data_IF_235620920208
#
_entry.id   IF_235620920208
#
_cell.length_a   1.000
_cell.length_b   1.000
_cell.length_c   1.000
_cell.angle_alpha   90.00
_cell.angle_beta   90.00
_cell.angle_gamma   90.00
#
_symmetry.space_group_name_H-M   'P 1'
#
loop_
_entity.id
_entity.type
_entity.pdbx_description
1 polymer ?
#
# COMPACT_ATOMS: atom_id res chain seq x y z
N UNK A 1 33.17 -34.94 -42.24
CA UNK A 1 31.53 -34.35 -42.50
C UNK A 1 31.30 -33.90 -41.34
N UNK A 2 31.28 -33.34 -40.99
CA UNK A 2 31.03 -32.59 -39.58
C UNK A 2 30.88 -31.28 -39.83
N UNK A 3 29.98 -30.20 -39.02
CA UNK A 3 29.31 -29.41 -39.28
C UNK A 3 28.17 -28.62 -39.81
N UNK A 4 26.95 -29.10 -39.72
CA UNK A 4 25.68 -28.11 -39.78
C UNK A 4 24.83 -27.95 -38.28
N UNK A 5 24.92 -28.66 -37.27
CA UNK A 5 24.10 -28.78 -36.49
C UNK A 5 24.32 -27.44 -35.19
N UNK A 6 25.14 -26.49 -35.28
CA UNK A 6 25.77 -25.33 -34.16
C UNK A 6 25.18 -23.94 -34.28
N UNK A 7 24.31 -23.94 -35.38
CA UNK A 7 24.13 -22.49 -35.99
C UNK A 7 22.60 -22.26 -35.27
N UNK A 8 22.03 -22.81 -35.06
CA UNK A 8 20.61 -22.75 -34.48
C UNK A 8 20.18 -22.17 -33.37
N UNK A 9 20.92 -22.18 -32.23
CA UNK A 9 21.41 -21.73 -30.72
C UNK A 9 21.88 -20.05 -30.48
N UNK A 10 22.33 -19.85 -31.87
CA UNK A 10 23.10 -17.95 -31.13
C UNK A 10 22.55 -16.94 -32.13
N UNK A 11 20.69 -17.11 -32.33
CA UNK A 11 20.50 -16.55 -33.33
C UNK A 11 18.85 -15.92 -32.09
N UNK A 12 18.60 -16.20 -31.43
CA UNK A 12 17.94 -16.67 -30.11
C UNK A 12 18.13 -15.62 -29.07
N UNK A 13 19.42 -15.31 -28.54
CA UNK A 13 19.82 -14.38 -28.00
C UNK A 13 19.76 -13.00 -27.88
N UNK A 14 19.84 -12.48 -29.36
CA UNK A 14 20.13 -11.17 -29.80
C UNK A 14 18.57 -10.52 -30.30
N UNK A 15 17.84 -10.73 -29.98
CA UNK A 15 16.14 -10.56 -29.98
C UNK A 15 15.90 -10.15 -28.50
N UNK A 16 16.02 -10.70 -27.77
CA UNK A 16 15.79 -10.42 -26.26
C UNK A 16 16.50 -9.16 -25.56
N UNK A 17 17.22 -8.37 -26.20
CA UNK A 17 18.18 -7.16 -25.88
C UNK A 17 18.42 -5.77 -26.49
N UNK A 18 17.18 -6.43 -27.53
CA UNK A 18 16.55 -5.06 -28.60
C UNK A 18 15.01 -4.28 -27.78
N UNK A 19 14.68 -4.90 -27.26
CA UNK A 19 13.04 -4.67 -26.65
C UNK A 19 13.27 -4.00 -25.70
N UNK A 20 14.20 -3.93 -24.67
CA UNK A 20 14.94 -2.79 -23.66
C UNK A 20 14.91 -1.82 -23.89
N UNK A 21 15.04 -0.96 -24.78
CA UNK A 21 15.39 0.10 -25.57
C UNK A 21 14.62 1.64 -25.92
N UNK A 22 13.50 0.91 -25.59
CA UNK A 22 12.64 1.32 -26.62
C UNK A 22 11.24 2.13 -25.33
N UNK A 23 11.32 1.90 -24.15
CA UNK A 23 10.01 2.44 -22.74
C UNK A 23 10.96 3.21 -21.47
N UNK A 24 11.42 4.29 -22.56
CA UNK A 24 12.24 5.08 -20.94
C UNK A 24 12.45 6.69 -21.96
N UNK A 25 11.10 6.63 -22.79
CA UNK A 25 11.00 8.42 -23.83
C UNK A 25 9.49 8.70 -23.40
N UNK A 26 8.84 8.71 -22.58
CA UNK A 26 7.78 9.17 -22.14
C UNK A 26 7.61 9.84 -20.92
N UNK A 27 8.40 11.00 -21.18
CA UNK A 27 8.59 12.50 -19.68
C UNK A 27 6.90 12.76 -19.50
N UNK A 28 6.49 12.65 -18.30
CA UNK A 28 5.48 13.34 -17.73
C UNK A 28 6.11 15.01 -16.86
N UNK A 29 5.75 15.73 -17.83
CA UNK A 29 5.81 17.39 -17.13
C UNK A 29 4.71 17.82 -17.51
N UNK A 30 4.10 17.75 -16.06
CA UNK A 30 2.75 18.49 -15.95
C UNK A 30 2.96 19.19 -14.89
N UNK A 31 3.51 20.58 -14.60
CA UNK A 31 3.65 21.91 -13.96
C UNK A 31 1.96 22.17 -14.04
N UNK A 32 1.50 21.95 -12.74
CA UNK A 32 0.22 23.07 -12.93
C UNK A 32 0.54 23.52 -10.99
N UNK A 33 0.91 24.93 -11.99
CA UNK A 33 1.16 26.15 -10.99
C UNK A 33 -0.34 26.37 -10.55
N UNK A 34 -1.05 26.37 -9.21
CA UNK A 34 -1.97 26.80 -8.54
C UNK A 34 -1.78 27.90 -7.88
N UNK A 35 -1.84 29.38 -8.40
CA UNK A 35 -1.48 30.67 -7.25
C UNK A 35 -2.56 30.24 -6.07
N UNK A 36 -2.11 30.67 -5.22
CA UNK A 36 -3.04 30.76 -3.53
C UNK A 36 -3.11 32.77 -3.49
N UNK A 37 -4.45 33.25 -3.27
CA UNK A 37 -4.99 33.98 -2.94
C UNK A 37 -3.88 34.32 -1.76
N UNK A 38 -3.45 35.87 -1.15
CA UNK A 38 -2.51 36.13 -0.13
C UNK A 38 -3.76 36.44 0.58
N UNK A 39 -3.94 36.11 2.08
CA UNK A 39 -4.71 36.51 3.04
C UNK A 39 -3.98 37.31 4.36
N UNK A 40 -4.12 38.43 3.94
CA UNK A 40 -3.90 39.72 5.12
C UNK A 40 -4.48 38.46 6.40
N UNK A 41 -3.80 38.68 7.21
CA UNK A 41 -3.60 38.54 8.56
C UNK A 41 -3.22 39.86 9.52
N UNK A 42 -3.76 40.71 10.16
CA UNK A 42 -3.86 41.55 10.74
C UNK A 42 -2.54 41.16 11.87
N UNK A 43 -1.82 42.31 12.44
CA UNK A 43 -0.93 42.30 13.28
C UNK A 43 -2.28 42.81 14.73
N UNK A 44 -2.01 41.62 15.01
CA UNK A 44 -2.69 42.18 16.81
C UNK A 44 -1.04 42.48 17.79
N UNK A 45 -1.29 43.55 17.88
CA UNK A 45 -0.18 44.10 19.16
C UNK A 45 -0.61 43.29 20.21
N UNK A 46 0.25 42.03 20.84
CA UNK A 46 -0.13 41.42 22.25
C UNK A 46 1.04 42.73 22.87
N UNK A 47 0.19 43.34 23.45
CA UNK A 47 0.96 43.86 25.40
C UNK A 47 1.24 43.21 25.87
N UNK A 48 2.66 42.62 26.13
CA UNK A 48 3.09 41.27 27.49
C UNK A 48 2.90 42.48 28.50
N UNK A 49 1.50 42.43 29.56
CA UNK A 49 2.03 42.63 31.24
C UNK A 49 2.59 41.66 31.45
N UNK A 50 3.79 43.04 32.20
CA UNK A 50 4.77 41.75 33.02
C UNK A 50 4.17 40.99 34.77
N UNK A 51 3.68 40.40 34.77
CA UNK A 51 3.17 39.61 35.62
C UNK A 51 4.16 38.89 36.68
N UNK A 52 4.61 39.58 37.56
CA UNK A 52 5.56 39.07 38.57
C UNK A 52 4.93 37.97 39.48
N UNK A 53 5.66 36.47 39.17
CA UNK A 53 4.88 35.50 40.19
C UNK A 53 6.18 35.00 41.19
N UNK A 54 5.85 34.18 41.54
CA UNK A 54 7.07 34.27 43.01
C UNK A 54 7.54 33.09 43.06
N UNK A 55 9.43 33.55 43.79
CA UNK A 55 10.58 32.86 43.79
C UNK A 55 10.58 31.18 43.60
N UNK A 56 9.76 30.48 43.28
CA UNK A 56 10.35 29.21 43.03
C UNK A 56 10.48 28.37 41.79
N UNK A 57 10.88 29.05 40.96
CA UNK A 57 11.18 28.77 39.59
C UNK A 57 12.34 28.47 39.14
N UNK A 58 13.59 29.28 40.09
CA UNK A 58 14.93 29.34 39.63
C UNK A 58 15.47 27.88 40.18
N UNK A 59 15.33 27.08 40.51
CA UNK A 59 15.83 25.15 40.40
C UNK A 59 15.54 24.59 39.38
N UNK A 60 14.88 24.59 38.73
CA UNK A 60 14.43 24.20 37.09
C UNK A 60 15.20 24.49 36.40
N UNK A 61 15.58 25.53 36.18
CA UNK A 61 16.12 26.40 34.80
C UNK A 61 17.72 26.07 34.84
N UNK A 62 18.37 25.81 36.53
CA UNK A 62 19.35 24.82 36.43
C UNK A 62 19.92 23.42 35.62
N UNK A 63 18.73 22.57 35.36
CA UNK A 63 18.99 21.64 35.35
C UNK A 63 18.73 21.24 33.73
N UNK A 64 18.34 22.40 33.34
CA UNK A 64 18.36 22.13 31.46
C UNK A 64 19.75 22.87 30.95
N UNK A 65 20.91 22.98 31.81
CA UNK A 65 21.99 23.22 31.02
C UNK A 65 22.93 22.32 31.31
N UNK A 66 22.30 21.13 31.48
CA UNK A 66 23.48 19.78 31.10
C UNK A 66 23.05 20.13 29.23
N UNK A 67 24.35 20.50 28.93
CA UNK A 67 24.91 20.44 27.52
C UNK A 67 25.58 18.88 27.40
N UNK A 68 24.72 17.77 27.14
CA UNK A 68 24.65 16.48 26.73
C UNK A 68 25.48 16.81 24.81
N UNK A 69 26.06 17.07 25.00
CA UNK A 69 27.30 17.63 23.30
C UNK A 69 26.37 15.66 23.37
N UNK A 70 25.88 15.55 22.39
CA UNK A 70 25.32 14.46 21.69
C UNK A 70 26.95 14.37 20.93
N UNK A 71 27.47 13.31 20.80
CA UNK A 71 28.67 12.71 20.09
C UNK A 71 28.17 12.72 19.23
N UNK A 72 28.70 13.91 17.96
CA UNK A 72 28.37 13.80 16.66
C UNK A 72 28.75 12.74 16.16
N UNK A 73 27.49 11.82 15.36
CA UNK A 73 27.66 10.74 14.79
C UNK A 73 29.38 10.47 13.73
N UNK A 74 30.08 9.38 14.20
CA UNK A 74 31.38 9.43 13.73
C UNK A 74 31.08 9.40 12.16
N UNK A 75 32.05 9.78 11.70
CA UNK A 75 31.15 10.21 10.17
C UNK A 75 31.85 7.98 9.45
N UNK A 76 30.83 7.76 8.51
CA UNK A 76 30.93 6.65 8.07
C UNK A 76 31.78 6.82 6.99
N UNK A 77 32.72 4.98 6.86
CA UNK A 77 33.62 5.03 5.99
C UNK A 77 33.09 5.09 4.75
N UNK A 78 33.63 5.46 3.72
CA UNK A 78 33.47 6.26 2.26
C UNK A 78 32.91 4.94 1.76
N UNK A 79 33.26 3.48 1.67
CA UNK A 79 32.51 2.83 1.58
C UNK A 79 31.02 2.16 1.42
N UNK A 80 30.73 2.35 3.22
CA UNK A 80 29.33 2.34 3.84
C UNK A 80 28.43 3.29 3.02
N UNK A 81 28.83 4.49 2.89
CA UNK A 81 28.00 5.89 2.32
C UNK A 81 27.51 5.65 1.05
N UNK A 82 28.66 5.11 0.37
CA UNK A 82 28.51 4.77 -1.55
C UNK A 82 27.70 3.90 -1.47
N UNK A 83 27.78 2.89 -1.02
CA UNK A 83 26.65 1.54 -0.87
C UNK A 83 24.89 2.05 -0.09
N UNK A 84 24.80 3.03 0.86
CA UNK A 84 24.00 3.63 1.35
C UNK A 84 23.28 4.29 -0.25
N UNK A 85 23.82 5.33 -0.56
CA UNK A 85 24.00 5.98 -1.89
C UNK A 85 23.18 5.49 -2.88
N UNK A 86 24.36 4.09 -3.27
CA UNK A 86 23.25 3.19 -4.23
C UNK A 86 21.47 2.27 -4.14
N UNK A 87 21.55 2.22 -2.31
CA UNK A 87 20.52 1.88 -2.23
C UNK A 87 19.31 2.82 -2.56
N UNK A 88 19.46 4.15 -1.50
CA UNK A 88 18.57 5.41 -2.13
C UNK A 88 18.42 5.13 -3.32
N UNK A 89 18.97 5.25 -4.55
CA UNK A 89 19.08 5.40 -5.79
C UNK A 89 17.78 4.01 -5.97
N UNK A 90 17.99 2.72 -5.48
CA UNK A 90 17.02 1.75 -5.67
C UNK A 90 15.90 1.65 -5.59
N UNK A 91 15.91 2.71 -3.79
CA UNK A 91 14.35 3.43 -3.72
C UNK A 91 13.88 4.15 -4.25
N UNK A 92 14.48 5.07 -4.59
CA UNK A 92 13.89 6.07 -5.98
C UNK A 92 13.42 5.88 -6.86
N UNK A 93 13.80 4.35 -6.94
CA UNK A 93 13.00 3.83 -8.30
C UNK A 93 14.27 3.80 -9.58
N UNK A 94 15.82 4.53 -9.30
CA UNK A 94 16.64 4.30 -10.20
C UNK A 94 17.90 3.36 -10.68
N UNK A 95 17.09 2.40 -11.11
CA UNK A 95 17.42 0.81 -10.97
C UNK A 95 19.23 1.26 -11.67
N UNK A 96 19.02 1.53 -12.59
CA UNK A 96 20.48 1.93 -13.64
C UNK A 96 21.46 2.37 -12.59
N UNK A 97 21.10 3.73 -12.23
CA UNK A 97 22.11 4.15 -11.33
C UNK A 97 22.77 3.28 -10.40
N UNK A 98 21.64 2.72 -9.63
CA UNK A 98 22.02 1.59 -8.48
C UNK A 98 23.22 0.91 -8.41
N UNK A 99 22.64 -0.10 -9.70
CA UNK A 99 23.36 -1.05 -10.19
C UNK A 99 24.65 -0.39 -11.15
N UNK A 100 25.13 0.54 -11.28
CA UNK A 100 25.82 0.83 -11.89
C UNK A 100 27.27 1.60 -10.89
N UNK A 101 26.82 2.38 -9.54
CA UNK A 101 27.43 2.43 -8.54
C UNK A 101 27.59 1.27 -7.86
N UNK A 102 26.75 0.44 -7.37
CA UNK A 102 26.74 -1.01 -7.19
C UNK A 102 28.16 -1.97 -7.52
N UNK A 103 27.92 -1.58 -9.33
CA UNK A 103 28.89 -2.35 -9.73
C UNK A 103 30.80 -1.68 -9.60
N UNK A 104 30.72 -0.33 -9.56
CA UNK A 104 32.02 0.73 -9.44
C UNK A 104 32.52 0.10 -8.24
N UNK A 105 31.41 0.02 -6.96
CA UNK A 105 32.20 -0.61 -5.71
C UNK A 105 32.58 -1.92 -5.70
N UNK A 106 32.00 -3.07 -6.75
CA UNK A 106 32.47 -4.10 -6.79
C UNK A 106 31.30 -5.41 -6.23
N UNK A 107 30.20 -4.71 -6.48
CA UNK A 107 29.01 -5.41 -5.41
C UNK A 107 28.52 -6.35 -6.04
N UNK A 108 28.77 -7.17 -6.52
CA UNK A 108 28.27 -8.44 -7.71
C UNK A 108 26.68 -9.01 -6.94
N UNK A 109 26.99 -9.34 -5.74
CA UNK A 109 25.83 -10.16 -5.23
C UNK A 109 24.47 -9.01 -4.85
N UNK A 110 24.96 -7.98 -4.89
CA UNK A 110 23.57 -6.70 -5.20
C UNK A 110 23.31 -6.31 -6.16
N UNK A 111 23.72 -6.53 -7.21
CA UNK A 111 23.73 -6.04 -8.71
C UNK A 111 22.79 -7.31 -8.81
N UNK A 112 23.75 -8.52 -9.18
CA UNK A 112 22.30 -9.81 -9.18
C UNK A 112 20.89 -9.71 -8.85
N UNK A 113 20.82 -9.55 -7.02
CA UNK A 113 19.58 -9.19 -6.28
C UNK A 113 18.68 -8.42 -6.99
N UNK A 114 19.17 -7.37 -7.55
CA UNK A 114 18.29 -6.12 -8.21
C UNK A 114 17.77 -6.26 -9.55
N UNK A 115 18.96 -6.65 -10.39
CA UNK A 115 18.56 -7.52 -11.80
C UNK A 115 17.46 -8.48 -12.01
N UNK A 116 17.55 -9.30 -10.73
CA UNK A 116 16.75 -10.48 -10.37
C UNK A 116 15.16 -10.14 -9.78
N UNK A 117 15.60 -8.96 -9.05
CA UNK A 117 14.19 -8.44 -8.55
C UNK A 117 13.06 -8.10 -9.59
N UNK A 118 14.14 -7.54 -10.54
CA UNK A 118 13.50 -6.09 -11.74
C UNK A 118 12.78 -7.46 -12.67
N UNK A 119 13.50 -8.65 -12.69
CA UNK A 119 12.51 -9.39 -13.67
C UNK A 119 11.32 -10.31 -13.08
N UNK A 120 11.32 -10.34 -11.62
CA UNK A 120 10.40 -11.29 -10.74
C UNK A 120 8.95 -9.93 -11.00
N UNK A 121 9.69 -9.08 -10.73
CA UNK A 121 8.79 -7.18 -10.51
C UNK A 121 7.74 -7.37 -11.98
N UNK A 122 8.55 -7.55 -13.43
CA UNK A 122 8.18 -6.98 -14.30
C UNK A 122 7.60 -8.36 -14.78
N UNK A 123 7.88 -9.89 -14.14
CA UNK A 123 6.52 -10.84 -14.48
C UNK A 123 5.46 -10.46 -14.19
N UNK A 124 5.41 -10.39 -12.44
CA UNK A 124 4.02 -9.73 -11.50
C UNK A 124 3.46 -8.56 -12.19
N UNK A 125 3.96 -7.81 -12.93
CA UNK A 125 3.17 -6.90 -13.36
C UNK A 125 2.41 -7.18 -14.65
N UNK A 126 3.52 -8.09 -15.76
CA UNK A 126 2.66 -9.21 -16.88
C UNK A 126 1.91 -9.58 -16.51
N UNK A 127 1.77 -10.66 -15.60
CA UNK A 127 0.63 -11.50 -15.20
C UNK A 127 -0.17 -10.82 -14.36
N UNK A 128 0.01 -9.66 -13.59
CA UNK A 128 -1.42 -8.90 -12.78
C UNK A 128 -2.18 -8.26 -14.53
N UNK A 129 -1.58 -7.73 -15.32
CA UNK A 129 -2.06 -6.92 -16.22
C UNK A 129 -3.27 -8.28 -17.38
N UNK A 130 -2.63 -8.99 -17.35
CA UNK A 130 -2.89 -10.14 -18.19
C UNK A 130 -4.17 -10.97 -17.09
N UNK A 131 -4.86 -10.53 -16.43
CA UNK A 131 -5.59 -10.74 -15.21
C UNK A 131 -5.52 -12.26 -15.27
N UNK A 132 -4.12 -13.20 -14.66
CA UNK A 132 -3.73 -14.11 -14.55
C UNK A 132 -3.11 -13.83 -12.76
N UNK A 133 -4.44 -13.84 -12.06
CA UNK A 133 -4.46 -13.35 -10.47
C UNK A 133 -4.09 -14.04 -10.11
N UNK A 134 -3.69 -15.65 -9.88
CA UNK A 134 -2.78 -16.96 -9.01
C UNK A 134 -1.40 -16.45 -9.37
N UNK A 135 -0.84 -16.29 -10.54
CA UNK A 135 0.33 -16.42 -10.85
C UNK A 135 0.80 -15.00 -10.25
N UNK A 136 -0.26 -13.82 -10.80
CA UNK A 136 0.73 -12.23 -10.42
C UNK A 136 0.93 -12.30 -9.36
N UNK A 137 -0.30 -12.89 -8.09
CA UNK A 137 0.16 -13.24 -6.71
C UNK A 137 1.45 -13.21 -6.06
N UNK A 138 1.45 -14.36 -6.79
CA UNK A 138 2.79 -15.23 -6.30
C UNK A 138 4.07 -14.42 -6.75
N UNK A 139 3.89 -13.90 -7.87
CA UNK A 139 5.35 -13.08 -8.12
C UNK A 139 5.70 -11.60 -7.54
N UNK A 140 4.12 -11.26 -7.34
CA UNK A 140 4.24 -9.62 -6.36
C UNK A 140 4.31 -9.70 -5.13
N UNK A 141 4.37 -10.90 -4.57
CA UNK A 141 4.97 -11.17 -3.33
C UNK A 141 6.07 -11.38 -3.11
N UNK A 142 6.99 -12.31 -4.08
CA UNK A 142 8.24 -12.83 -4.28
C UNK A 142 8.59 -11.26 -4.78
N UNK A 143 8.82 -10.23 -5.42
CA UNK A 143 9.10 -8.96 -5.21
C UNK A 143 8.88 -8.49 -4.11
N UNK A 144 7.91 -8.17 -3.52
CA UNK A 144 7.65 -7.57 -2.27
C UNK A 144 9.01 -8.27 -1.02
N UNK A 145 8.95 -9.46 -1.10
CA UNK A 145 10.15 -9.83 -0.34
C UNK A 145 11.37 -9.36 -0.64
N UNK A 146 11.75 -9.38 -1.87
CA UNK A 146 13.04 -9.13 -2.74
C UNK A 146 13.37 -7.60 -2.41
N UNK A 147 12.53 -6.84 -2.48
CA UNK A 147 12.47 -5.45 -2.03
C UNK A 147 12.99 -5.23 -0.87
N UNK A 148 12.15 -5.98 -0.01
CA UNK A 148 12.29 -5.82 2.22
C UNK A 148 13.73 -6.47 1.86
N UNK A 149 14.60 -7.38 1.20
CA UNK A 149 16.16 -7.59 1.67
C UNK A 149 16.80 -6.62 0.83
N UNK A 150 16.41 -5.90 -0.54
CA UNK A 150 17.18 -4.62 -0.85
C UNK A 150 17.24 -3.63 -0.22
N UNK A 151 16.27 -3.20 -0.46
CA UNK A 151 15.55 -1.54 0.16
C UNK A 151 14.83 -1.36 1.54
N UNK A 152 14.87 -2.43 1.97
CA UNK A 152 14.02 -1.97 3.41
C UNK A 152 12.27 -2.39 3.03
N UNK A 153 12.51 -2.12 2.06
CA UNK A 153 10.88 -2.42 1.99
C UNK A 153 9.87 -0.98 1.94
N UNK A 154 11.09 -0.14 1.32
CA UNK A 154 10.86 1.54 1.08
C UNK A 154 10.72 1.72 0.14
N UNK A 155 11.08 1.32 -0.99
CA UNK A 155 10.89 1.67 -1.86
C UNK A 155 9.68 2.08 -2.87
N UNK A 156 9.96 2.73 -4.00
CA UNK A 156 8.88 3.35 -5.00
C UNK A 156 7.65 2.20 -5.53
N UNK A 157 9.03 0.86 -5.69
CA UNK A 157 8.19 -1.01 -6.03
C UNK A 157 7.31 -1.15 -4.82
N UNK A 158 7.92 -1.02 -3.74
CA UNK A 158 6.92 -1.18 -2.48
C UNK A 158 6.33 -1.30 -2.70
N UNK A 159 5.49 0.11 -2.99
CA UNK A 159 4.22 0.94 -2.88
C UNK A 159 3.00 0.48 -4.30
N UNK A 160 3.92 0.29 -5.23
CA UNK A 160 2.68 -0.29 -6.36
C UNK A 160 3.17 -1.65 -6.63
N UNK A 161 4.34 -2.57 -5.29
CA UNK A 161 3.28 -3.82 -5.47
C UNK A 161 2.60 -4.05 -4.72
N UNK A 162 2.49 -3.20 -3.33
CA UNK A 162 0.99 -3.29 -2.55
C UNK A 162 -0.09 -2.93 -2.98
N UNK A 163 0.36 -1.99 -4.05
CA UNK A 163 -1.22 -1.31 -4.55
C UNK A 163 -2.07 -2.39 -5.73
N UNK A 164 -0.83 -3.20 -6.31
CA UNK A 164 -0.93 -3.81 -7.29
C UNK A 164 -1.85 -5.54 -6.42
N UNK A 165 -1.49 -5.65 -5.00
CA UNK A 165 -1.69 -6.67 -4.58
C UNK A 165 -3.27 -6.16 -3.77
N UNK A 166 -3.29 -5.66 -3.28
CA UNK A 166 -4.42 -4.42 -2.94
C UNK A 166 -5.50 -4.73 -3.75
N UNK A 167 -4.99 -4.39 -5.36
CA UNK A 167 -5.93 -4.53 -6.45
C UNK A 167 -6.64 -6.20 -6.94
N UNK A 168 -5.83 -6.86 -6.74
CA UNK A 168 -6.06 -7.82 -6.95
C UNK A 168 -7.33 -8.32 -5.66
N UNK A 169 -7.02 -8.07 -3.95
CA UNK A 169 -7.59 -8.34 -3.59
C UNK A 169 -9.07 -7.90 -3.72
N UNK A 170 -9.47 -6.40 -4.18
CA UNK A 170 -10.79 -5.95 -5.14
C UNK A 170 -11.24 -6.66 -5.76
N UNK A 171 -10.58 -6.86 -7.00
CA UNK A 171 -11.23 -8.02 -7.79
C UNK A 171 -11.78 -9.02 -7.45
N UNK A 172 -11.07 -9.69 -6.90
CA UNK A 172 -11.67 -11.03 -5.58
C UNK A 172 -12.84 -10.48 -4.98
N UNK A 173 -12.92 -9.03 -4.24
CA UNK A 173 -14.21 -8.98 -3.53
C UNK A 173 -15.26 -8.88 -4.49
N UNK A 174 -15.03 -7.99 -5.51
CA UNK A 174 -16.18 -7.99 -6.71
C UNK A 174 -16.83 -9.44 -7.32
N UNK A 175 -16.00 -10.12 -7.52
CA UNK A 175 -16.09 -11.70 -8.08
C UNK A 175 -16.90 -12.35 -6.55
N UNK A 176 -16.87 -11.89 -5.38
CA UNK A 176 -17.43 -12.69 -4.14
C UNK A 176 -18.90 -12.10 -4.21
N UNK A 177 -19.11 -10.45 -4.15
CA UNK A 177 -19.76 -9.78 -4.29
C UNK A 177 -21.01 -10.67 -5.12
N UNK A 178 -20.71 -10.80 -6.62
CA UNK A 178 -21.24 -11.13 -7.95
C UNK A 178 -22.32 -12.10 -7.43
N UNK A 179 -20.75 -13.36 -6.79
CA UNK A 179 -21.35 -14.82 -6.25
C UNK A 179 -22.05 -14.69 -5.16
N UNK A 180 -22.22 -13.42 -4.42
CA UNK A 180 -23.08 -13.68 -3.48
C UNK A 180 -22.63 -14.30 -2.11
N UNK A 181 -21.52 -14.35 -2.07
CA UNK A 181 -20.30 -14.85 -0.96
C UNK A 181 -19.90 -13.17 -0.38
N UNK A 182 -20.63 -12.96 0.54
CA UNK A 182 -20.68 -11.40 1.18
C UNK A 182 -19.39 -11.94 1.83
N UNK A 183 -19.47 -12.39 2.91
CA UNK A 183 -18.50 -12.84 4.06
C UNK A 183 -16.98 -12.79 2.83
N UNK A 184 -16.68 -13.61 2.13
CA UNK A 184 -15.68 -13.31 1.36
C UNK A 184 -15.12 -11.91 0.73
N UNK A 185 -16.17 -11.37 0.77
CA UNK A 185 -15.87 -9.80 -0.27
C UNK A 185 -15.49 -9.07 0.67
N UNK A 186 -16.10 -8.91 1.94
CA UNK A 186 -15.59 -8.40 3.17
C UNK A 186 -13.95 -9.17 3.68
N UNK A 187 -13.89 -10.15 3.54
CA UNK A 187 -12.58 -10.55 3.65
C UNK A 187 -11.61 -10.21 3.17
N UNK A 188 -12.36 -9.93 1.60
CA UNK A 188 -11.12 -10.12 0.81
C UNK A 188 -10.62 -8.41 0.53
N UNK A 189 -11.57 -7.15 0.91
CA UNK A 189 -11.71 -5.55 1.52
C UNK A 189 -10.74 -5.21 2.78
N UNK A 190 -10.80 -5.94 3.31
CA UNK A 190 -9.83 -6.16 4.87
C UNK A 190 -8.44 -6.60 4.48
N UNK A 191 -7.99 -7.57 3.64
CA UNK A 191 -6.64 -8.11 3.25
C UNK A 191 -6.31 -6.97 2.37
N UNK A 192 -6.88 -6.29 1.33
CA UNK A 192 -6.22 -5.35 0.69
C UNK A 192 -6.19 -4.25 1.29
N UNK A 193 -6.86 -3.82 2.25
CA UNK A 193 -6.71 -3.28 3.86
C UNK A 193 -5.45 -3.11 4.41
N UNK A 194 -5.22 -4.55 4.54
CA UNK A 194 -3.68 -5.03 5.37
C UNK A 194 -2.88 -4.88 4.84
N UNK A 195 -2.73 -5.05 3.03
CA UNK A 195 -1.63 -4.69 2.50
C UNK A 195 -1.37 -3.52 2.13
N UNK A 196 -2.48 -2.37 1.70
CA UNK A 196 -1.97 -1.12 1.45
C UNK A 196 -3.36 -0.35 1.77
N UNK A 197 -3.31 0.51 3.16
CA UNK A 197 -3.86 1.03 3.87
C UNK A 197 -4.03 2.55 3.21
N UNK A 198 -4.21 2.70 2.16
CA UNK A 198 -4.79 4.32 1.56
C UNK A 198 -5.94 4.06 1.51
N UNK A 199 -6.00 5.27 1.28
CA UNK A 199 -7.82 5.86 1.07
C UNK A 199 -8.68 4.98 -0.12
N UNK A 200 -7.97 4.56 -1.03
CA UNK A 200 -8.35 4.11 -2.33
C UNK A 200 -9.62 2.47 -1.91
N UNK A 201 -8.96 2.21 -0.46
CA UNK A 201 -10.11 1.16 -0.38
C UNK A 201 -11.59 1.69 0.51
N UNK A 202 -11.41 2.17 0.96
CA UNK A 202 -12.15 3.09 2.42
C UNK A 202 -13.71 3.41 1.43
N UNK A 203 -13.77 3.88 0.05
CA UNK A 203 -15.06 3.79 -1.12
C UNK A 203 -15.30 1.86 -0.70
N UNK A 204 -14.92 1.32 -1.36
CA UNK A 204 -15.40 -0.11 -1.59
C UNK A 204 -15.94 -0.63 0.06
N UNK A 205 -15.18 -0.41 1.12
CA UNK A 205 -15.52 -1.04 2.02
C UNK A 205 -17.17 0.13 2.19
N UNK A 206 -17.25 1.19 2.04
CA UNK A 206 -18.20 1.98 2.41
C UNK A 206 -19.24 1.53 1.94
N UNK A 207 -19.13 1.25 0.51
CA UNK A 207 -20.62 0.41 -0.48
C UNK A 207 -20.75 -1.00 0.20
N UNK A 208 -19.97 -1.39 0.59
CA UNK A 208 -20.58 -2.71 1.81
C UNK A 208 -21.44 -2.12 2.85
N UNK A 209 -21.13 -1.48 3.65
CA UNK A 209 -21.80 -0.87 4.71
C UNK A 209 -22.86 -0.06 4.40
N UNK A 210 -23.07 0.23 2.99
CA UNK A 210 -24.37 0.83 2.58
C UNK A 210 -25.34 -0.10 2.18
N UNK A 211 -25.00 -1.24 1.20
CA UNK A 211 -25.76 -2.30 1.21
C UNK A 211 -26.48 -3.29 2.34
N UNK A 212 -25.25 -3.36 3.47
CA UNK A 212 -25.89 -4.01 4.34
C UNK A 212 -27.03 -3.15 5.09
N UNK A 213 -26.81 -1.84 5.36
CA UNK A 213 -27.78 -0.95 6.05
C UNK A 213 -29.01 -0.70 4.74
N UNK A 214 -29.19 -1.14 3.71
CA UNK A 214 -29.93 -0.66 3.17
C UNK A 214 -31.03 -2.20 3.19
N UNK A 215 -30.61 -3.49 3.20
CA UNK A 215 -31.19 -4.45 3.65
C UNK A 215 -31.55 -4.82 4.82
N UNK A 216 -31.06 -4.08 6.42
CA UNK A 216 -31.21 -3.94 7.12
C UNK A 216 -32.42 -3.04 7.45
N UNK A 217 -32.74 -1.85 7.01
CA UNK A 217 -33.96 -1.39 6.81
C UNK A 217 -34.85 -1.87 5.79
N UNK A 218 -34.17 -2.50 4.75
CA UNK A 218 -35.55 -2.89 4.17
C UNK A 218 -36.20 -4.72 5.07
N UNK A 219 -34.92 -4.97 5.82
CA UNK A 219 -35.88 -6.46 6.46
C UNK A 219 -36.43 -5.63 7.72
N UNK A 220 -36.26 -4.35 8.76
CA UNK A 220 -36.78 -4.09 9.44
C UNK A 220 -38.83 -3.27 9.19
N UNK A 221 -38.73 -2.84 7.75
CA UNK A 221 -39.83 -2.61 7.27
C UNK A 221 -40.69 -3.85 7.10
N UNK A 222 -40.23 -5.06 6.68
CA UNK A 222 -40.90 -6.06 6.37
C UNK A 222 -41.18 -6.64 7.64
N UNK A 223 -40.69 -6.53 8.76
CA UNK A 223 -40.88 -6.79 10.13
C UNK A 223 -42.09 -6.40 10.37
N UNK A 224 -41.77 -5.14 10.29
CA UNK A 224 -43.43 -4.60 10.80
C UNK A 224 -44.68 -4.71 9.89
N UNK A 225 -44.64 -4.46 9.39
CA UNK A 225 -45.46 -5.97 8.07
C UNK A 225 -46.11 -7.12 8.29
N UNK A 226 -45.49 -8.11 9.31
CA UNK A 226 -45.44 -9.06 9.65
C UNK A 226 -45.11 -10.14 9.07
N UNK A 227 -44.23 -9.63 7.75
CA UNK A 227 -43.12 -10.83 7.09
C UNK A 227 -42.07 -11.54 7.99
N UNK A 228 -42.09 -12.40 8.73
CA UNK A 228 -40.99 -12.30 9.82
C UNK A 228 -40.00 -13.01 8.83
N UNK A 229 -40.45 -14.29 7.94
CA UNK A 229 -39.39 -15.01 7.45
C UNK A 229 -38.40 -14.01 6.11
N UNK A 230 -39.21 -13.61 5.64
CA UNK A 230 -38.47 -12.44 4.45
C UNK A 230 -37.66 -11.11 5.71
N UNK A 231 -38.32 -10.94 6.52
CA UNK A 231 -37.35 -10.20 7.24
C UNK A 231 -36.14 -10.95 8.01
N UNK A 232 -35.90 -11.82 8.47
CA UNK A 232 -35.04 -13.38 8.79
C UNK A 232 -33.82 -12.89 7.70
N UNK A 233 -34.08 -13.81 6.54
CA UNK A 233 -33.66 -13.60 5.38
C UNK A 233 -32.51 -12.62 5.08
N UNK A 234 -33.16 -11.41 5.24
CA UNK A 234 -32.49 -9.62 4.64
C UNK A 234 -31.58 -9.57 5.74
N UNK A 235 -32.02 -9.42 6.75
CA UNK A 235 -31.24 -9.56 7.92
C UNK A 235 -30.15 -10.55 8.31
N UNK A 236 -30.14 -11.41 8.26
CA UNK A 236 -28.90 -12.43 7.99
C UNK A 236 -28.17 -12.60 6.47
N UNK A 237 -28.46 -11.82 5.15
CA UNK A 237 -27.61 -11.17 4.48
C UNK A 237 -27.23 -9.59 5.05
N UNK A 238 -27.53 -8.98 5.52
CA UNK A 238 -26.85 -7.96 5.88
C UNK A 238 -25.59 -7.86 6.92
N UNK A 239 -26.15 -8.95 7.96
CA UNK A 239 -25.07 -9.19 8.83
C UNK A 239 -23.66 -10.06 8.05
N UNK A 240 -24.17 -10.87 7.11
CA UNK A 240 -22.73 -11.25 6.51
C UNK A 240 -21.86 -10.34 5.51
N UNK A 241 -22.40 -9.42 5.13
CA UNK A 241 -21.60 -7.93 4.66
C UNK A 241 -20.83 -6.98 5.99
N UNK A 242 -21.10 -7.53 7.18
CA UNK A 242 -20.70 -6.53 7.93
C UNK A 242 -19.55 -7.23 9.35
N UNK A 243 -18.38 -6.24 9.53
CA UNK A 243 -17.46 -7.16 10.54
C UNK A 243 -18.37 -7.13 11.91
N UNK A 244 -17.84 -8.67 12.85
CA UNK A 244 -18.37 -8.61 14.16
C UNK A 244 -18.77 -7.04 15.35
N UNK A 245 -17.52 -6.34 14.97
CA UNK A 245 -17.71 -5.66 15.74
C UNK A 245 -18.07 -3.77 15.53
N UNK A 246 -18.78 -4.05 14.12
CA UNK A 246 -19.47 -2.94 13.94
C UNK A 246 -20.86 -3.27 14.81
N UNK A 247 -21.47 -1.69 15.13
CA UNK A 247 -22.73 -1.29 15.88
C UNK A 247 -24.12 -1.71 14.65
N UNK A 248 -23.90 -1.73 13.61
CA UNK A 248 -25.22 -2.31 13.07
C UNK A 248 -25.17 -4.48 12.92
N UNK A 249 -23.91 -4.48 13.35
CA UNK A 249 -24.11 -5.91 13.29
C UNK A 249 -24.17 -6.21 14.29
N UNK A 250 -23.86 -5.61 15.77
CA UNK A 250 -24.42 -5.92 17.31
C UNK A 250 -26.39 -5.76 17.18
N UNK A 251 -26.84 -4.77 16.18
CA UNK A 251 -27.93 -4.34 16.28
C UNK A 251 -29.25 -5.56 15.23
N UNK A 252 -28.64 -6.09 14.21
CA UNK A 252 -28.63 -7.29 13.52
C UNK A 252 -29.16 -8.04 14.53
N UNK A 253 -28.31 -8.79 15.24
CA UNK A 253 -28.00 -9.91 16.09
C UNK A 253 -29.05 -9.66 17.10
N UNK A 254 -29.23 -8.19 17.75
CA UNK A 254 -29.94 -8.27 18.44
C UNK A 254 -31.92 -7.98 18.21
N UNK A 255 -31.96 -8.24 16.69
CA UNK A 255 -32.83 -8.16 16.38
C UNK A 255 -33.00 -9.44 15.86
N UNK A 256 -32.19 -10.50 15.42
CA UNK A 256 -32.39 -11.67 14.78
C UNK A 256 -33.12 -12.56 16.32
N UNK A 257 -32.16 -12.22 17.60
CA UNK A 257 -32.30 -12.91 18.80
C UNK A 257 -33.86 -12.67 18.95
N UNK A 258 -34.55 -11.54 18.81
CA UNK A 258 -35.94 -11.62 19.16
C UNK A 258 -36.97 -12.24 18.20
N UNK A 259 -36.20 -13.22 16.82
CA UNK A 259 -37.14 -13.28 15.41
C UNK A 259 -37.86 -14.82 16.45
N UNK A 260 -38.69 -15.12 16.32
CA UNK A 260 -39.27 -16.59 16.98
C UNK A 260 -38.89 -17.22 15.72
N UNK A 261 -38.65 -18.67 16.39
CA UNK A 261 -38.11 -19.93 15.32
C UNK A 261 -39.06 -20.28 15.11
N UNK A 262 -39.66 -19.48 13.53
CA UNK A 262 -40.80 -20.12 12.72
C UNK A 262 -40.01 -20.89 11.71
#
# INVERSE_FOLDING_TARGET
>A
MNASLNKQANTHMNILMGALSLLLTMGWSLSVNAALPKKHYGVVHLSLQVSTAPAKSQTRVAALHQNKTFPLPKPMPLNKRDKATAIRFYNEGKLTKSTQLLQELGMKKQVDAIVHFAKIYTKGQFYFRDRYIKTAKKYLHQSLRMDKAIGGGKSVFAKHIRRMIADIYIMKSRISLNSQSYRAAYLYLEEARIVFPERSIQPHMKTLHKLANKWFYQGMRLRIAGLHGESKKLLIRARKLLPPQSKLYQDIEHWLSKTPNS
#
